data_IF_713610934413
#
_entry.id   IF_713610934413
#
_cell.length_a   1.000
_cell.length_b   1.000
_cell.length_c   1.000
_cell.angle_alpha   90.00
_cell.angle_beta   90.00
_cell.angle_gamma   90.00
#
_symmetry.space_group_name_H-M   'P 1'
#
loop_
_entity.id
_entity.type
_entity.pdbx_description
1 polymer ?
#
# COMPACT_ATOMS: atom_id res chain seq x y z
N UNK A 1 13.06 12.69 -28.46
CA UNK A 1 13.62 11.84 -27.49
C UNK A 1 12.07 11.15 -26.66
N UNK A 2 12.11 9.85 -27.24
CA UNK A 2 11.06 9.19 -27.20
C UNK A 2 11.16 8.41 -25.37
N UNK A 3 11.05 9.04 -24.60
CA UNK A 3 10.91 8.74 -23.30
C UNK A 3 10.27 7.42 -23.09
N UNK A 4 10.40 6.04 -22.45
CA UNK A 4 9.76 5.15 -22.41
C UNK A 4 8.86 5.69 -21.25
N UNK A 5 7.75 4.77 -21.70
CA UNK A 5 6.49 5.31 -21.37
C UNK A 5 6.73 4.80 -19.40
N UNK A 6 6.10 5.83 -18.71
CA UNK A 6 6.31 6.01 -17.32
C UNK A 6 5.33 4.69 -16.61
N UNK A 7 6.31 4.30 -15.72
CA UNK A 7 5.39 3.25 -15.33
C UNK A 7 3.80 3.50 -14.50
N UNK A 8 3.54 4.53 -14.24
CA UNK A 8 2.89 4.93 -13.28
C UNK A 8 2.36 6.65 -14.26
N UNK A 9 0.75 6.52 -14.13
CA UNK A 9 -0.04 7.73 -15.28
C UNK A 9 0.08 9.09 -14.34
N UNK A 10 -0.07 10.20 -14.79
CA UNK A 10 0.08 11.29 -14.12
C UNK A 10 -1.16 11.57 -13.15
N UNK A 11 -1.99 11.14 -13.35
CA UNK A 11 -3.28 11.04 -12.29
C UNK A 11 -2.87 10.27 -10.74
N UNK A 12 -2.23 9.07 -11.27
CA UNK A 12 -1.87 8.36 -10.02
C UNK A 12 -0.89 8.76 -9.30
N UNK A 13 0.18 9.49 -10.20
CA UNK A 13 1.26 10.57 -9.59
C UNK A 13 0.68 11.65 -8.38
N UNK A 14 -0.31 11.96 -9.23
CA UNK A 14 -1.19 13.47 -8.23
C UNK A 14 -2.08 12.95 -7.33
N UNK A 15 -2.73 11.54 -7.35
CA UNK A 15 -3.44 10.78 -6.18
C UNK A 15 -2.16 10.22 -5.28
N UNK A 16 -0.99 10.05 -5.20
CA UNK A 16 -0.11 9.98 -4.18
C UNK A 16 -0.20 11.04 -3.88
N UNK A 17 0.68 11.95 -4.83
CA UNK A 17 1.35 13.08 -4.20
C UNK A 17 -0.25 13.54 -2.83
N UNK A 18 -1.28 13.72 -3.10
CA UNK A 18 -2.38 14.10 -2.72
C UNK A 18 -2.35 13.45 -1.09
N UNK A 19 -2.32 12.13 -1.36
CA UNK A 19 -2.37 11.40 -0.30
C UNK A 19 -1.07 11.23 0.68
N UNK A 20 0.03 11.50 0.46
CA UNK A 20 1.47 12.03 0.93
C UNK A 20 1.25 13.19 2.04
N UNK A 21 0.72 14.46 1.43
CA UNK A 21 0.41 15.70 1.93
C UNK A 21 -0.71 15.78 3.16
N UNK A 22 -1.69 14.76 2.39
CA UNK A 22 -2.85 14.50 3.96
C UNK A 22 -2.73 13.84 4.88
N UNK A 23 -1.66 12.90 4.73
CA UNK A 23 -0.88 12.13 5.61
C UNK A 23 0.06 12.61 6.12
N UNK A 24 0.81 13.68 5.56
CA UNK A 24 1.81 14.62 6.51
C UNK A 24 1.39 15.59 7.51
N UNK A 25 -0.01 16.31 6.80
CA UNK A 25 -1.06 17.02 7.81
C UNK A 25 -1.44 15.93 9.31
N UNK A 26 -1.71 14.99 8.83
CA UNK A 26 -2.34 14.30 9.91
C UNK A 26 -0.91 14.33 11.36
N UNK A 27 0.50 14.33 10.53
CA UNK A 27 1.87 13.91 11.59
C UNK A 27 1.54 15.12 12.62
N UNK A 28 1.66 16.70 11.91
CA UNK A 28 2.18 18.05 12.37
C UNK A 28 0.41 18.52 13.58
N UNK A 29 -0.80 17.43 13.22
CA UNK A 29 -1.57 18.29 13.75
C UNK A 29 -2.32 16.86 14.20
N UNK A 30 -2.00 16.00 14.88
CA UNK A 30 -2.67 14.64 14.64
C UNK A 30 -3.37 14.32 16.10
N UNK A 31 -2.74 15.13 17.53
CA UNK A 31 -3.64 15.42 18.48
C UNK A 31 -5.15 15.86 18.66
N UNK A 32 -5.54 16.78 17.33
CA UNK A 32 -6.72 17.63 17.58
C UNK A 32 -7.21 17.26 15.91
N UNK A 33 -8.29 16.29 15.72
CA UNK A 33 -9.04 15.80 14.46
C UNK A 33 -9.57 17.13 13.80
N UNK A 34 -10.36 17.83 14.84
CA UNK A 34 -10.86 19.32 13.98
C UNK A 34 -9.67 20.22 12.85
N UNK A 35 -8.86 20.15 13.47
CA UNK A 35 -7.72 21.10 13.01
C UNK A 35 -7.16 20.48 11.54
N UNK A 36 -6.66 18.87 12.31
CA UNK A 36 -6.24 18.22 10.50
C UNK A 36 -7.33 18.44 9.65
N UNK A 37 -8.59 18.22 10.04
CA UNK A 37 -10.00 17.94 9.19
C UNK A 37 -10.05 19.49 8.17
N UNK A 38 -10.11 20.39 9.09
CA UNK A 38 -9.96 22.23 8.53
C UNK A 38 -8.36 22.09 7.34
N UNK A 39 -7.36 21.63 7.73
CA UNK A 39 -6.20 21.89 6.80
C UNK A 39 -6.48 20.73 6.11
N UNK A 40 -7.12 20.03 5.63
CA UNK A 40 -7.18 18.93 4.83
C UNK A 40 -7.89 19.34 3.78
N UNK A 41 -8.73 20.23 3.66
CA UNK A 41 -10.03 21.08 2.88
C UNK A 41 -9.55 21.93 2.35
N UNK A 42 -8.73 23.11 3.29
CA UNK A 42 -7.30 23.76 2.76
C UNK A 42 -6.59 23.39 1.62
N UNK A 43 -6.04 22.15 1.80
CA UNK A 43 -5.44 21.76 1.14
C UNK A 43 -6.27 20.80 -0.42
N UNK A 44 -7.31 20.29 0.23
CA UNK A 44 -8.66 19.89 -1.20
C UNK A 44 -8.48 21.33 -2.03
N UNK A 45 -8.97 22.08 -1.98
CA UNK A 45 -9.22 23.32 -2.31
C UNK A 45 -8.14 23.41 -3.14
N UNK A 46 -6.80 23.74 -2.71
CA UNK A 46 -5.61 23.95 -3.35
C UNK A 46 -5.84 23.14 -4.78
N UNK A 47 -6.05 21.66 -4.41
CA UNK A 47 -6.12 20.28 -5.62
C UNK A 47 -6.72 21.04 -6.64
N UNK A 48 -8.32 20.91 -5.78
CA UNK A 48 -9.09 21.33 -6.82
C UNK A 48 -9.52 22.52 -7.85
N UNK A 49 -8.47 23.26 -7.34
CA UNK A 49 -8.35 25.08 -8.02
C UNK A 49 -7.49 24.87 -9.63
N UNK A 50 -6.47 23.60 -9.07
CA UNK A 50 -5.38 23.25 -10.18
C UNK A 50 -6.08 22.42 -11.13
N UNK A 51 -6.98 21.68 -10.67
CA UNK A 51 -7.74 20.46 -11.85
C UNK A 51 -8.00 20.31 -13.16
N UNK A 52 -8.36 21.46 -13.81
CA UNK A 52 -8.07 22.10 -15.23
C UNK A 52 -7.39 22.30 -15.60
N UNK A 53 -6.30 22.15 -15.04
CA UNK A 53 -4.86 22.49 -15.97
C UNK A 53 -4.64 21.62 -17.30
N UNK A 54 -5.17 22.10 -18.52
CA UNK A 54 -5.30 21.44 -19.75
C UNK A 54 -3.60 21.23 -20.21
N UNK A 55 -2.55 22.11 -20.29
CA UNK A 55 -1.23 21.60 -20.63
C UNK A 55 -0.53 20.57 -19.58
N UNK A 56 -0.07 19.76 -20.88
CA UNK A 56 0.61 18.76 -19.90
C UNK A 56 2.09 19.27 -19.51
N UNK A 57 2.45 20.17 -19.75
CA UNK A 57 3.79 20.56 -19.25
C UNK A 57 3.45 21.24 -17.66
N UNK A 58 2.48 22.30 -17.79
CA UNK A 58 2.22 22.72 -16.62
C UNK A 58 1.59 22.19 -15.56
N UNK A 59 1.06 20.93 -16.10
CA UNK A 59 0.16 19.93 -15.04
C UNK A 59 1.57 19.04 -14.57
N UNK A 60 2.74 19.06 -15.36
CA UNK A 60 4.13 18.37 -14.74
C UNK A 60 5.03 19.35 -13.47
N UNK A 61 5.01 20.58 -13.89
CA UNK A 61 5.85 21.63 -13.39
C UNK A 61 4.72 21.79 -12.21
N UNK A 62 3.47 22.02 -12.21
CA UNK A 62 2.58 21.64 -11.11
C UNK A 62 3.16 20.95 -9.98
N UNK A 63 3.31 19.48 -10.31
CA UNK A 63 3.35 18.06 -9.47
C UNK A 63 4.98 18.69 -9.13
N UNK A 64 6.26 18.98 -10.21
CA UNK A 64 7.56 18.96 -9.36
C UNK A 64 7.47 20.43 -8.22
N UNK A 65 6.13 21.16 -8.11
CA UNK A 65 6.44 21.99 -7.44
C UNK A 65 5.87 21.40 -6.01
N UNK A 66 4.40 20.76 -6.37
CA UNK A 66 3.82 20.07 -5.01
C UNK A 66 5.38 19.31 -4.73
N UNK A 67 6.10 18.02 -4.89
CA UNK A 67 6.58 17.19 -4.79
C UNK A 67 7.84 18.09 -3.93
N UNK A 68 8.02 19.49 -4.78
CA UNK A 68 9.24 19.83 -3.72
C UNK A 68 8.56 20.46 -2.05
N UNK A 69 7.67 21.52 -2.33
CA UNK A 69 7.19 21.76 -1.17
C UNK A 69 6.72 20.80 -0.18
N UNK A 70 5.95 19.46 -0.44
CA UNK A 70 6.07 18.22 0.43
C UNK A 70 7.65 17.67 1.08
N UNK A 71 8.55 17.52 -0.03
CA UNK A 71 9.94 17.30 0.56
C UNK A 71 10.20 18.64 1.39
N UNK A 72 10.17 19.86 1.27
CA UNK A 72 10.16 20.93 2.15
C UNK A 72 9.76 20.90 3.85
N UNK A 73 8.79 20.60 3.53
CA UNK A 73 7.59 20.91 4.89
C UNK A 73 7.10 19.46 5.56
N UNK A 74 8.31 18.33 5.22
CA UNK A 74 8.15 17.15 5.87
C UNK A 74 8.31 17.10 7.41
N UNK A 75 7.45 16.25 7.59
CA UNK A 75 7.52 16.08 9.47
C UNK A 75 8.73 15.33 9.81
N UNK A 76 9.60 15.76 10.71
CA UNK A 76 11.14 15.08 10.79
C UNK A 76 10.76 13.93 11.31
N UNK A 77 9.82 13.58 12.26
CA UNK A 77 9.42 12.26 12.64
C UNK A 77 8.20 11.63 11.38
N UNK A 78 8.78 10.56 10.74
CA UNK A 78 7.45 10.22 9.95
C UNK A 78 6.31 9.32 11.26
N UNK A 79 4.88 10.09 10.65
CA UNK A 79 3.82 9.15 11.04
C UNK A 79 3.93 8.43 11.75
N UNK A 80 3.57 7.81 12.81
CA UNK A 80 3.02 6.59 13.27
C UNK A 80 2.52 5.91 12.19
N UNK A 81 3.34 5.51 11.03
CA UNK A 81 2.58 4.16 10.07
C UNK A 81 1.77 3.15 10.92
N UNK A 82 0.68 2.72 10.17
CA UNK A 82 -0.16 2.22 10.84
C UNK A 82 0.82 0.55 10.90
N UNK A 83 0.12 0.14 12.52
CA UNK A 83 0.82 -1.36 12.82
C UNK A 83 2.39 -1.96 12.27
N UNK A 84 0.99 -2.23 10.83
CA UNK A 84 1.16 -3.59 9.62
C UNK A 84 1.90 -2.88 8.47
N UNK A 85 1.73 -1.58 8.41
CA UNK A 85 2.28 -1.18 7.04
C UNK A 85 3.67 -1.57 6.44
N UNK A 86 3.44 -1.90 5.11
CA UNK A 86 5.39 -2.13 4.68
C UNK A 86 5.80 -0.88 3.96
N UNK A 87 6.99 -0.84 3.60
CA UNK A 87 8.11 -0.28 3.04
C UNK A 87 9.53 0.43 3.75
N UNK A 88 9.68 1.70 3.63
CA UNK A 88 11.05 1.92 3.74
C UNK A 88 11.34 2.32 5.09
N UNK A 89 10.22 2.56 6.02
CA UNK A 89 10.18 2.37 7.08
C UNK A 89 8.79 1.88 8.02
N UNK A 90 8.72 0.45 8.18
CA UNK A 90 8.30 -0.56 8.29
C UNK A 90 7.26 -0.13 9.10
N UNK A 91 5.70 -0.25 9.57
CA UNK A 91 5.00 -0.19 10.84
C UNK A 91 5.92 -0.51 12.10
N UNK A 92 5.38 -0.44 13.16
CA UNK A 92 6.07 -1.00 14.75
C UNK A 92 5.87 -2.57 14.54
N UNK A 93 4.66 -2.84 13.92
CA UNK A 93 4.96 -4.59 14.30
C UNK A 93 4.77 -4.89 12.80
N UNK A 94 5.29 -3.98 11.47
CA UNK A 94 5.59 -4.60 10.72
C UNK A 94 6.05 -5.84 10.46
N UNK A 95 6.02 -7.25 10.26
CA UNK A 95 6.78 -8.67 10.07
C UNK A 95 6.79 -9.21 11.11
N UNK A 96 5.98 -8.77 12.03
CA UNK A 96 5.93 -9.54 13.82
C UNK A 96 5.91 -10.22 13.85
N UNK A 97 4.97 -11.44 12.95
CA UNK A 97 4.75 -13.01 12.93
C UNK A 97 4.98 -12.83 11.93
N UNK A 98 5.92 -14.33 11.40
CA UNK A 98 6.27 -14.87 10.31
C UNK A 98 5.29 -15.77 10.07
N UNK A 99 4.87 -15.89 9.02
CA UNK A 99 3.74 -16.93 9.18
C UNK A 99 4.43 -18.12 8.21
N UNK A 100 4.68 -19.37 8.22
CA UNK A 100 5.34 -19.99 7.90
C UNK A 100 4.41 -20.53 6.40
N UNK A 101 5.22 -21.07 5.42
CA UNK A 101 4.06 -21.47 4.13
C UNK A 101 3.45 -22.62 4.47
N UNK A 102 2.13 -23.02 3.76
CA UNK A 102 1.57 -23.75 4.21
C UNK A 102 2.33 -25.32 3.69
N UNK A 103 3.06 -25.77 2.74
CA UNK A 103 3.78 -26.07 2.54
C UNK A 103 4.74 -27.16 3.54
N UNK A 104 5.05 -26.08 4.58
CA UNK A 104 5.91 -26.52 5.61
C UNK A 104 5.32 -27.70 6.05
N UNK A 105 3.91 -28.32 6.14
CA UNK A 105 3.32 -28.86 6.93
C UNK A 105 2.71 -30.48 6.16
N UNK A 106 3.36 -30.66 4.81
CA UNK A 106 3.50 -31.92 3.51
C UNK A 106 5.29 -32.31 4.60
N UNK A 107 6.02 -31.69 5.52
CA UNK A 107 7.48 -32.35 5.84
C UNK A 107 7.10 -32.96 7.38
N UNK A 108 5.80 -32.64 7.60
CA UNK A 108 5.58 -33.23 8.81
C UNK A 108 5.61 -34.99 9.40
N UNK A 109 6.08 -35.28 10.55
CA UNK A 109 6.32 -37.01 10.53
C UNK A 109 4.85 -37.42 10.11
N UNK A 110 4.42 -38.76 9.64
CA UNK A 110 3.18 -39.26 9.85
C UNK A 110 2.34 -39.64 11.12
N UNK A 111 3.59 -39.50 12.68
CA UNK A 111 2.61 -39.45 13.95
C UNK A 111 1.99 -38.03 14.53
N UNK A 112 2.67 -37.38 14.03
CA UNK A 112 2.32 -35.78 14.00
C UNK A 112 1.37 -35.59 13.29
N UNK A 113 1.14 -36.27 11.89
CA UNK A 113 -0.39 -35.44 11.20
C UNK A 113 -1.60 -36.67 12.08
N UNK A 114 -0.97 -37.80 12.42
CA UNK A 114 -2.07 -38.40 12.90
C UNK A 114 -3.28 -38.17 14.10
N UNK A 115 -2.19 -36.96 14.40
CA UNK A 115 -2.70 -36.08 15.65
C UNK A 115 -4.24 -35.39 15.00
N UNK A 116 -3.63 -35.05 14.20
CA UNK A 116 -4.97 -34.02 13.35
C UNK A 116 -5.42 -34.16 12.25
N UNK A 117 -6.97 -35.20 12.37
CA UNK A 117 -7.07 -36.39 10.71
C UNK A 117 -7.79 -35.25 10.38
N UNK A 118 -8.66 -34.48 11.28
CA UNK A 118 -10.09 -33.77 10.36
C UNK A 118 -9.15 -32.87 9.78
N UNK A 119 -8.07 -32.11 9.95
CA UNK A 119 -7.77 -31.01 9.43
C UNK A 119 -6.89 -31.62 8.16
N UNK A 120 -5.79 -33.02 8.36
CA UNK A 120 -5.23 -32.90 7.35
C UNK A 120 -6.33 -33.87 6.00
N UNK A 121 -7.13 -34.65 6.43
CA UNK A 121 -8.38 -35.14 5.71
C UNK A 121 -8.94 -34.12 4.69
N UNK A 122 -9.16 -32.74 5.13
CA UNK A 122 -9.60 -31.27 4.68
C UNK A 122 -8.13 -30.91 3.57
N UNK A 123 -7.19 -30.98 3.91
CA UNK A 123 -5.95 -30.61 3.07
C UNK A 123 -6.12 -31.18 2.26
N UNK A 124 -6.00 -32.77 2.06
CA UNK A 124 -5.85 -33.53 1.02
C UNK A 124 -6.37 -33.24 0.00
N UNK A 125 -8.55 -32.77 0.33
CA UNK A 125 -9.40 -32.86 -0.48
C UNK A 125 -9.00 -31.26 -1.57
N UNK A 126 -8.38 -30.09 -0.84
CA UNK A 126 -8.14 -28.98 -1.10
C UNK A 126 -6.28 -28.97 -1.86
N UNK A 127 -5.74 -29.33 -2.04
CA UNK A 127 -4.37 -29.79 -2.87
C UNK A 127 -4.91 -30.83 -4.30
N UNK A 128 -5.93 -31.69 -4.27
CA UNK A 128 -6.74 -32.07 -5.22
C UNK A 128 -7.22 -30.81 -6.12
N UNK A 129 -8.10 -29.83 -5.15
CA UNK A 129 -8.61 -29.20 -5.74
C UNK A 129 -7.95 -28.17 -7.07
N UNK A 130 -7.14 -28.13 -5.69
CA UNK A 130 -5.51 -26.94 -6.41
C UNK A 130 -5.16 -27.68 -7.49
N UNK A 131 -4.39 -28.93 -7.99
CA UNK A 131 -4.04 -29.68 -8.94
C UNK A 131 -5.09 -29.56 -10.49
N UNK A 132 -6.22 -29.87 -9.73
CA UNK A 132 -7.61 -29.69 -10.70
C UNK A 132 -7.71 -28.50 -11.53
N UNK A 133 -8.02 -27.19 -10.59
CA UNK A 133 -7.84 -26.60 -11.25
C UNK A 133 -6.52 -25.26 -12.33
N UNK A 134 -5.40 -26.08 -11.83
CA UNK A 134 -4.06 -25.41 -12.31
C UNK A 134 -3.81 -25.82 -14.16
N UNK A 135 -4.73 -27.36 -13.95
CA UNK A 135 -4.54 -28.40 -15.21
C UNK A 135 -5.79 -27.92 -16.21
N UNK A 136 -6.75 -27.69 -15.53
CA UNK A 136 -8.04 -26.99 -16.31
C UNK A 136 -7.26 -25.46 -16.47
N UNK A 137 -6.41 -24.85 -16.45
CA UNK A 137 -5.62 -23.22 -16.43
C UNK A 137 -6.54 -22.11 -16.21
N UNK A 138 -7.14 -22.66 -14.96
CA UNK A 138 -8.44 -21.66 -14.41
C UNK A 138 -7.62 -20.74 -13.39
N UNK A 139 -6.40 -21.19 -12.53
CA UNK A 139 -5.56 -20.28 -11.83
C UNK A 139 -4.28 -19.14 -12.44
N UNK A 140 -4.10 -19.31 -13.64
CA UNK A 140 -3.59 -17.79 -14.26
C UNK A 140 -5.20 -17.05 -14.95
#
# INVERSE_FOLDING_TARGET
MVYAPELRTHAQKVCTLYKKAMRQIEAYYGGARHVVRYHQVLLRNRFDANACVSDPKDQRLLYRIGEHELFMTQHPVPIAKFPRSVGIAGGVAHARVVEPPDWVLDYWHPLEKAQYPHYFKRRECRKKEYIDKWEKGELM
#
